data_IF_761677628499
#
_entry.id   IF_761677628499
#
_cell.length_a   1.000
_cell.length_b   1.000
_cell.length_c   1.000
_cell.angle_alpha   90.00
_cell.angle_beta   90.00
_cell.angle_gamma   90.00
#
_symmetry.space_group_name_H-M   'P 1'
#
loop_
_entity.id
_entity.type
_entity.pdbx_description
1 polymer ?
#
# COMPACT_ATOMS: atom_id res chain seq x y z
N UNK A 1 -4.21 -24.89 -9.83
CA UNK A 1 -3.97 -24.31 -8.51
C UNK A 1 -2.77 -23.22 -8.15
N UNK A 2 -3.37 -22.51 -7.42
CA UNK A 2 -2.34 -20.69 -7.23
C UNK A 2 -1.39 -21.23 -6.19
N UNK A 3 -0.09 -21.26 -6.58
CA UNK A 3 0.99 -21.08 -6.03
C UNK A 3 1.89 -19.79 -5.38
N UNK A 4 0.76 -18.78 -5.41
CA UNK A 4 0.98 -17.52 -4.85
C UNK A 4 1.62 -17.56 -3.24
N UNK A 5 2.86 -16.82 -3.24
CA UNK A 5 3.68 -16.61 -1.72
C UNK A 5 2.29 -15.47 -1.05
N UNK A 6 2.05 -14.54 -1.26
CA UNK A 6 0.71 -13.35 -0.92
C UNK A 6 0.23 -12.84 -1.68
N UNK A 7 -0.83 -12.79 -1.24
CA UNK A 7 -1.80 -11.34 -2.33
C UNK A 7 -1.50 -10.45 -1.25
N UNK A 8 -0.88 -9.63 -2.28
CA UNK A 8 -0.73 -7.61 -1.85
C UNK A 8 -1.55 -6.84 -2.73
N UNK A 9 -1.73 -6.07 -2.03
CA UNK A 9 -2.68 -5.20 -2.60
C UNK A 9 -1.68 -3.37 -2.93
N UNK A 10 -1.58 -2.73 -3.79
CA UNK A 10 -0.92 -2.02 -3.98
C UNK A 10 -1.55 -0.52 -3.92
N UNK A 11 -1.85 0.32 -3.60
CA UNK A 11 -2.15 1.98 -3.55
C UNK A 11 -1.80 2.82 -3.75
N UNK A 12 -1.69 3.27 -5.05
CA UNK A 12 -0.72 4.73 -5.74
C UNK A 12 -1.47 5.27 -6.50
N UNK A 13 -1.60 6.67 -6.30
CA UNK A 13 -2.51 7.13 -7.56
C UNK A 13 -1.28 7.74 -8.69
N UNK A 14 -0.27 7.47 -8.91
CA UNK A 14 0.27 7.22 -9.93
C UNK A 14 0.74 5.67 -10.87
N UNK A 15 0.40 5.59 -12.05
CA UNK A 15 0.14 4.67 -12.71
C UNK A 15 0.93 3.83 -13.09
N UNK A 16 2.29 4.45 -13.18
CA UNK A 16 3.82 4.19 -13.46
C UNK A 16 4.18 2.91 -12.72
N UNK A 17 3.75 3.43 -11.28
CA UNK A 17 4.31 3.36 -9.61
C UNK A 17 3.47 1.65 -9.44
N UNK A 18 1.94 1.74 -9.99
CA UNK A 18 1.45 0.66 -9.56
C UNK A 18 2.09 -0.36 -10.70
N UNK A 19 2.24 -0.07 -12.17
CA UNK A 19 2.35 -1.15 -13.06
C UNK A 19 4.09 -1.89 -12.36
N UNK A 20 4.65 -0.93 -11.96
CA UNK A 20 5.78 -0.97 -12.43
C UNK A 20 6.01 -2.10 -10.87
N UNK A 21 5.46 -1.75 -9.57
CA UNK A 21 5.53 -2.74 -8.47
C UNK A 21 4.73 -3.93 -8.35
N UNK A 22 3.38 -3.61 -9.14
CA UNK A 22 2.95 -5.12 -9.83
C UNK A 22 3.50 -6.08 -10.46
N UNK A 23 4.45 -4.85 -11.98
CA UNK A 23 5.40 -6.06 -12.35
C UNK A 23 6.27 -7.02 -11.65
N UNK A 24 7.16 -6.24 -10.89
CA UNK A 24 8.15 -6.58 -9.71
C UNK A 24 7.79 -7.92 -9.02
N UNK A 25 6.57 -7.74 -8.47
CA UNK A 25 5.79 -8.41 -7.47
C UNK A 25 5.18 -9.84 -7.74
N UNK A 26 4.81 -9.71 -9.60
CA UNK A 26 4.21 -10.46 -9.80
C UNK A 26 5.32 -11.30 -10.66
N UNK A 27 6.41 -11.43 -11.00
CA UNK A 27 7.04 -11.77 -11.52
C UNK A 27 8.25 -12.78 -10.28
N UNK A 28 8.16 -12.18 -9.16
CA UNK A 28 8.49 -12.92 -7.61
C UNK A 28 7.51 -13.57 -7.17
N UNK A 29 6.22 -14.60 -7.99
CA UNK A 29 5.37 -15.31 -7.12
C UNK A 29 4.25 -14.75 -6.08
N UNK A 30 4.01 -13.41 -6.11
CA UNK A 30 3.07 -12.73 -5.66
C UNK A 30 1.75 -12.79 -6.47
N UNK A 31 0.27 -12.83 -6.11
CA UNK A 31 -0.67 -12.04 -6.72
C UNK A 31 -0.63 -10.72 -6.55
N UNK A 32 -0.74 -9.71 -7.20
CA UNK A 32 -1.02 -8.56 -7.01
C UNK A 32 -2.29 -7.62 -7.57
N UNK A 33 -3.19 -6.90 -6.73
CA UNK A 33 -4.08 -6.43 -7.14
C UNK A 33 -3.69 -4.77 -6.91
N UNK A 34 -4.03 -3.57 -7.47
CA UNK A 34 -3.98 -2.38 -7.46
C UNK A 34 -5.50 -1.57 -7.41
N UNK A 35 -4.83 -1.03 -6.54
CA UNK A 35 -6.09 0.69 -6.45
C UNK A 35 -5.46 1.54 -6.44
N UNK A 36 -5.97 2.97 -7.46
CA UNK A 36 -5.68 4.21 -7.48
C UNK A 36 -5.88 5.59 -7.09
N UNK A 37 -6.86 4.97 -5.30
CA UNK A 37 -6.94 6.30 -4.58
C UNK A 37 -7.80 5.10 -3.41
N UNK A 38 -7.79 5.79 -1.77
CA UNK A 38 -7.86 5.38 -0.83
C UNK A 38 -9.30 4.63 -0.99
N UNK A 39 -9.92 5.27 -1.60
CA UNK A 39 -11.81 4.48 -1.59
C UNK A 39 -11.72 3.58 -2.83
N UNK A 40 -11.03 3.26 -3.32
CA UNK A 40 -10.82 2.32 -4.35
C UNK A 40 -10.50 1.05 -3.57
N UNK A 41 -9.35 1.32 -2.77
CA UNK A 41 -8.58 0.41 -1.90
C UNK A 41 -9.32 0.23 -0.71
N UNK A 42 -9.99 0.78 -0.22
CA UNK A 42 -11.55 0.70 0.58
C UNK A 42 -12.49 -1.15 0.33
N UNK A 43 -12.74 -0.52 -1.06
CA UNK A 43 -13.48 -1.09 -1.40
C UNK A 43 -13.44 -2.88 -2.23
N UNK A 44 -12.61 -2.60 -2.66
CA UNK A 44 -11.12 -4.02 -2.73
C UNK A 44 -11.17 -4.76 -1.33
N UNK A 45 -10.27 -3.94 -0.40
CA UNK A 45 -10.33 -4.50 0.93
C UNK A 45 -11.80 -5.50 1.84
N UNK A 46 -12.98 -5.21 1.74
CA UNK A 46 -14.25 -5.42 1.74
C UNK A 46 -14.42 -6.70 1.20
N UNK A 47 -13.70 -7.14 -0.23
CA UNK A 47 -14.21 -8.17 -0.87
C UNK A 47 -12.96 -9.15 -0.48
N UNK A 48 -12.27 -8.92 -0.41
CA UNK A 48 -10.55 -9.22 -0.74
C UNK A 48 -9.96 -9.33 0.22
N UNK A 49 -9.58 -10.42 1.00
CA UNK A 49 -8.64 -10.49 2.02
C UNK A 49 -6.99 -10.30 1.86
N UNK A 50 -6.18 -9.40 1.78
CA UNK A 50 -4.54 -8.97 1.61
C UNK A 50 -3.67 -9.46 2.61
N UNK A 51 -2.36 -10.15 2.13
CA UNK A 51 -1.79 -10.30 3.25
C UNK A 51 -0.72 -9.29 3.30
N UNK A 52 -0.72 -8.50 2.54
CA UNK A 52 0.00 -6.85 2.97
C UNK A 52 -0.77 -5.84 2.09
N UNK A 53 -0.81 -4.66 2.24
CA UNK A 53 -1.11 -3.49 1.45
C UNK A 53 0.15 -2.94 1.50
N UNK A 54 0.53 -2.07 0.22
CA UNK A 54 1.43 -1.25 0.21
C UNK A 54 0.98 -0.22 -0.23
N UNK A 55 0.99 1.01 0.45
CA UNK A 55 0.33 2.16 0.27
C UNK A 55 0.82 3.44 -0.02
N UNK A 56 0.29 4.40 -0.46
CA UNK A 56 1.15 6.28 -0.71
C UNK A 56 0.37 7.07 -0.32
N UNK A 57 1.57 7.19 0.45
CA UNK A 57 1.26 8.30 1.60
C UNK A 57 0.56 9.37 1.07
N UNK A 58 1.11 10.41 -0.66
CA UNK A 58 0.50 11.71 -0.93
C UNK A 58 -0.60 11.01 -2.31
N UNK A 59 -1.63 10.32 -1.65
CA UNK A 59 -2.84 10.42 -2.90
C UNK A 59 -3.82 11.74 -2.44
N UNK A 60 -4.50 12.15 -3.92
CA UNK A 60 -5.64 12.97 -3.77
C UNK A 60 -6.73 12.40 -3.16
N UNK A 61 -7.40 13.59 -2.91
CA UNK A 61 -8.99 13.04 -1.62
C UNK A 61 -7.91 12.63 -0.43
N UNK A 62 -8.29 11.33 -0.10
CA UNK A 62 -8.05 10.87 1.09
C UNK A 62 -6.32 10.54 0.67
N UNK A 63 -5.74 11.05 1.67
CA UNK A 63 -4.13 10.54 1.73
C UNK A 63 -4.40 9.04 2.53
N UNK A 64 -2.90 8.63 2.38
CA UNK A 64 -2.51 7.05 2.56
C UNK A 64 -2.82 7.32 4.66
N UNK A 65 -1.96 8.17 4.86
CA UNK A 65 -2.10 8.56 6.49
C UNK A 65 -3.32 8.42 6.83
N UNK A 66 -4.74 9.20 6.06
CA UNK A 66 -6.09 9.62 6.25
C UNK A 66 -6.48 7.74 7.11
N UNK A 67 -6.15 7.39 5.12
CA UNK A 67 -6.81 5.73 5.57
C UNK A 67 -6.37 4.99 6.16
N UNK A 68 -4.95 4.90 6.81
CA UNK A 68 -4.97 4.52 8.16
C UNK A 68 -5.38 4.51 9.05
N UNK A 69 -5.04 6.15 9.55
CA UNK A 69 -6.13 6.35 10.77
C UNK A 69 -7.72 5.78 11.16
N UNK A 70 -8.39 5.67 9.51
CA UNK A 70 -9.99 5.86 9.84
C UNK A 70 -10.26 4.28 9.76
N UNK A 71 -9.28 3.00 9.63
CA UNK A 71 -9.25 1.85 9.48
C UNK A 71 -8.28 1.12 10.15
N UNK A 72 -8.06 1.98 10.96
CA UNK A 72 -6.86 0.98 11.93
C UNK A 72 -7.56 0.15 12.79
N UNK A 73 -8.55 0.16 13.32
CA UNK A 73 -9.12 -1.13 14.20
C UNK A 73 -10.06 -1.73 13.19
N UNK A 74 -9.79 -1.94 11.78
CA UNK A 74 -10.29 -2.67 11.26
C UNK A 74 -9.54 -3.18 10.43
N UNK A 75 -8.28 -3.27 10.11
CA UNK A 75 -7.00 -3.47 9.78
C UNK A 75 -6.31 -4.25 10.27
N UNK A 76 -6.34 -6.23 10.11
CA UNK A 76 -5.44 -6.52 10.59
C UNK A 76 -4.41 -7.12 9.73
N UNK A 77 -4.57 -6.24 8.28
CA UNK A 77 -3.52 -6.55 7.47
C UNK A 77 -2.20 -5.90 7.70
N UNK A 78 -0.92 -5.96 7.70
CA UNK A 78 -0.08 -5.03 7.73
C UNK A 78 0.41 -4.20 6.47
N UNK A 79 0.91 -3.34 6.61
CA UNK A 79 0.80 -1.58 5.82
C UNK A 79 2.09 -1.20 5.63
N UNK A 80 2.57 -1.40 4.38
CA UNK A 80 3.94 -0.63 4.11
C UNK A 80 3.80 0.56 3.41
N UNK A 81 4.03 2.04 3.91
CA UNK A 81 4.04 3.36 3.50
C UNK A 81 5.10 3.38 2.57
N UNK A 82 4.71 4.13 1.32
CA UNK A 82 5.13 4.77 0.30
C UNK A 82 5.17 6.19 0.88
N UNK A 83 6.66 6.92 0.44
CA UNK A 83 7.10 7.90 0.78
C UNK A 83 7.38 8.40 -0.47
N UNK A 84 7.09 9.86 -1.23
CA UNK A 84 7.95 10.38 -1.72
C UNK A 84 9.28 10.98 -1.20
N UNK A 85 9.29 11.25 -0.39
CA UNK A 85 10.39 12.41 0.25
C UNK A 85 11.36 11.44 1.84
N UNK A 86 10.34 10.40 2.35
CA UNK A 86 11.58 9.39 2.83
C UNK A 86 11.82 10.92 4.22
N UNK A 87 11.31 11.51 4.51
CA UNK A 87 11.58 12.67 5.99
C UNK A 87 11.21 12.05 6.81
N UNK A 88 12.26 12.17 7.95
CA UNK A 88 11.46 11.50 9.11
C UNK A 88 10.06 11.84 9.65
N UNK A 89 9.86 13.12 9.64
CA UNK A 89 7.99 13.84 10.19
C UNK A 89 7.19 12.69 9.43
N UNK A 90 7.41 12.30 8.02
CA UNK A 90 6.62 11.65 7.72
C UNK A 90 6.62 9.65 8.12
N UNK A 91 7.92 9.26 8.11
CA UNK A 91 8.27 8.20 8.66
C UNK A 91 7.41 8.14 10.13
N UNK A 92 7.56 9.25 10.84
CA UNK A 92 7.07 8.92 12.20
C UNK A 92 5.36 8.80 12.16
N UNK A 93 4.71 10.01 11.42
CA UNK A 93 3.49 10.13 11.83
C UNK A 93 3.20 8.80 11.15
N UNK A 94 3.77 8.17 9.81
CA UNK A 94 3.35 7.02 9.25
C UNK A 94 3.10 5.89 10.34
N UNK A 95 4.30 5.49 11.19
CA UNK A 95 4.41 4.35 12.26
C UNK A 95 3.64 4.86 13.63
N UNK A 96 3.07 5.92 13.80
CA UNK A 96 2.63 6.73 14.98
C UNK A 96 0.95 6.11 14.22
N UNK A 97 0.73 6.63 13.40
CA UNK A 97 -0.55 6.35 12.82
C UNK A 97 -1.01 4.71 12.67
N UNK A 98 0.05 3.60 12.37
CA UNK A 98 -0.19 2.50 12.34
C UNK A 98 0.13 1.84 11.25
N UNK A 99 1.05 2.32 10.63
CA UNK A 99 1.72 1.66 9.51
C UNK A 99 2.92 0.80 10.48
N UNK A 100 3.03 -0.59 9.36
CA UNK A 100 4.19 -1.31 10.45
C UNK A 100 5.42 -0.96 9.78
N UNK A 101 5.82 -0.11 8.55
CA UNK A 101 7.03 0.23 7.71
C UNK A 101 6.59 1.00 6.58
N UNK A 102 7.98 1.73 6.01
CA UNK A 102 7.48 3.11 5.21
C UNK A 102 8.97 2.05 4.04
N UNK A 103 8.42 2.89 3.17
CA UNK A 103 9.76 2.99 2.14
C UNK A 103 9.83 4.44 1.16
N UNK A 104 10.78 4.70 0.70
CA UNK A 104 11.09 6.16 0.20
C UNK A 104 10.77 5.73 -1.04
N UNK A 105 10.19 6.72 -1.90
CA UNK A 105 9.96 6.82 -3.67
C UNK A 105 11.48 7.59 -4.22
N UNK A 106 12.15 7.91 -4.99
CA UNK A 106 11.91 6.68 -6.11
C UNK A 106 12.56 5.16 -5.18
N UNK A 107 12.31 3.79 -5.57
CA UNK A 107 12.90 2.61 -5.20
C UNK A 107 12.96 1.59 -6.26
N UNK A 108 14.05 0.67 -6.21
CA UNK A 108 14.63 -0.70 -7.18
C UNK A 108 14.16 -1.58 -6.57
N UNK A 109 13.05 -1.89 -7.68
CA UNK A 109 12.52 -4.06 -7.22
C UNK A 109 14.09 -4.60 -6.90
#
# INVERSE_FOLDING_TARGET
MNNYLAHILVVDDDKGIRSLVKKYLSENQYLVNTASSAEDAFEKIKIIKFDLIILDIMMPGKSGLEFIKENKSKLETPVILLTAKGEAVERIEGLETGADDYLPKPFEP
#
